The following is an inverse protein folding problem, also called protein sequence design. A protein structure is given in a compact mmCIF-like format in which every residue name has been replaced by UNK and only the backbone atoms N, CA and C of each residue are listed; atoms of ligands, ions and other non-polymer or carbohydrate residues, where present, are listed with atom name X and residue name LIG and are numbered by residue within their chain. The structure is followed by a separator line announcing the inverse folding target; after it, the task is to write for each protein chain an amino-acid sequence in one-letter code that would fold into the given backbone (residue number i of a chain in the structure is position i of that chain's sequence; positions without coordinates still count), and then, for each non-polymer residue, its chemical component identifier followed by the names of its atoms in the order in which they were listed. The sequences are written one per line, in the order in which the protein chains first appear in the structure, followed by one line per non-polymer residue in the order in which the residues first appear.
data_IF_282525517172
#
_entry.id   IF_282525517172
#
_cell.length_a   1.000
_cell.length_b   1.000
_cell.length_c   1.000
_cell.angle_alpha   90.00
_cell.angle_beta   90.00
_cell.angle_gamma   90.00
#
_symmetry.space_group_name_H-M   'P 1'
#
loop_
_entity.id
_entity.type
_entity.pdbx_description
1 polymer ?
#
# COMPACT_ATOMS: atom_id res chain seq x y z
N UNK A 1 -23.94 -31.58 32.03
CA UNK A 1 -22.64 -32.85 31.81
C UNK A 1 -24.04 -33.48 30.33
N UNK A 2 -23.78 -33.63 29.17
CA UNK A 2 -22.96 -32.95 28.69
C UNK A 2 -23.41 -32.67 27.05
N UNK A 3 -22.42 -31.60 26.33
CA UNK A 3 -22.79 -30.86 25.23
C UNK A 3 -23.44 -31.96 23.94
N UNK A 4 -23.90 -31.01 23.44
CA UNK A 4 -24.76 -31.50 21.92
C UNK A 4 -23.36 -31.87 20.93
N UNK A 5 -23.21 -32.59 20.01
CA UNK A 5 -22.20 -33.16 19.02
C UNK A 5 -22.44 -31.60 17.99
N UNK A 6 -21.41 -30.67 18.10
CA UNK A 6 -21.23 -30.27 16.79
C UNK A 6 -19.82 -30.53 15.95
N UNK A 7 -19.96 -31.32 15.21
CA UNK A 7 -18.85 -31.31 13.84
C UNK A 7 -19.36 -30.37 12.83
N UNK A 8 -18.16 -30.12 12.14
CA UNK A 8 -17.27 -31.13 11.23
C UNK A 8 -16.11 -30.17 11.84
N UNK A 9 -15.20 -30.63 11.59
CA UNK A 9 -13.28 -30.38 11.34
C UNK A 9 -13.27 -29.69 9.84
N UNK A 10 -13.10 -28.43 9.47
CA UNK A 10 -12.77 -28.03 8.10
C UNK A 10 -11.32 -27.63 8.50
N UNK A 11 -10.43 -28.56 8.50
CA UNK A 11 -9.40 -28.44 8.29
C UNK A 11 -8.19 -29.21 6.77
N UNK A 12 -8.63 -29.09 6.12
CA UNK A 12 -7.70 -29.47 5.19
C UNK A 12 -8.85 -28.48 3.46
N UNK A 13 -7.58 -28.38 2.33
CA UNK A 13 -6.12 -28.65 2.54
C UNK A 13 -5.35 -27.52 2.62
N UNK A 14 -4.08 -27.77 2.38
CA UNK A 14 -3.14 -27.26 2.82
C UNK A 14 -3.18 -25.92 1.51
N UNK A 15 -3.04 -24.84 2.35
CA UNK A 15 -3.40 -23.29 1.73
C UNK A 15 -1.83 -23.33 1.21
N UNK A 16 -1.83 -23.23 -0.50
CA UNK A 16 -0.72 -22.29 -1.38
C UNK A 16 -0.71 -21.12 -0.68
N UNK A 17 0.68 -20.62 -0.62
CA UNK A 17 0.61 -19.14 -0.30
C UNK A 17 -0.11 -18.63 -0.75
N UNK A 18 -1.29 -17.92 -0.69
CA UNK A 18 -2.03 -16.83 -0.88
C UNK A 18 -1.27 -15.74 -0.36
N UNK A 19 -0.78 -14.97 -1.53
CA UNK A 19 -0.06 -13.73 -2.03
C UNK A 19 0.01 -13.07 -0.66
N UNK A 20 0.65 -12.91 0.09
CA UNK A 20 -0.02 -12.61 1.08
C UNK A 20 -0.45 -10.93 1.34
N UNK A 21 -1.48 -10.73 2.05
CA UNK A 21 -2.43 -9.55 1.51
C UNK A 21 -2.24 -8.21 1.99
N UNK A 22 -1.99 -7.21 1.22
CA UNK A 22 -1.36 -6.36 1.78
C UNK A 22 -2.44 -5.12 1.93
N UNK A 23 -2.71 -4.53 3.41
CA UNK A 23 -3.67 -4.10 3.65
C UNK A 23 -3.12 -2.72 3.98
N UNK A 24 -4.59 -1.78 3.87
CA UNK A 24 -4.23 -0.27 4.01
C UNK A 24 -4.63 0.45 4.92
N UNK A 25 -4.78 1.48 6.10
CA UNK A 25 -5.32 2.37 7.10
C UNK A 25 -4.78 3.17 6.95
N UNK A 26 -5.96 4.41 6.06
CA UNK A 26 -5.64 5.86 5.82
C UNK A 26 -6.65 6.73 6.64
N UNK A 27 -7.20 6.32 7.28
CA UNK A 27 -8.54 6.81 8.34
C UNK A 27 -7.91 7.36 9.22
N UNK A 28 -6.56 8.02 9.44
CA UNK A 28 -5.48 8.32 10.38
C UNK A 28 -4.18 8.20 10.29
N UNK A 29 -2.88 7.59 10.69
CA UNK A 29 -1.47 8.13 10.45
C UNK A 29 -1.73 7.02 9.52
N UNK A 30 -0.80 6.55 8.66
CA UNK A 30 -1.00 5.87 7.17
C UNK A 30 -0.34 4.76 7.43
N UNK A 31 -1.05 3.64 7.89
CA UNK A 31 -0.70 1.74 8.37
C UNK A 31 -0.52 0.99 7.28
N UNK A 32 0.47 0.12 7.06
CA UNK A 32 0.34 -0.92 6.15
C UNK A 32 0.89 -2.33 6.70
N UNK A 33 -0.32 -3.21 6.68
CA UNK A 33 0.05 -4.68 6.68
C UNK A 33 0.09 -5.54 5.70
N UNK A 34 1.30 -6.58 6.38
CA UNK A 34 1.47 -7.55 5.32
C UNK A 34 0.80 -8.80 5.90
N UNK A 35 -0.12 -9.34 5.72
CA UNK A 35 -1.39 -10.23 6.38
C UNK A 35 -1.56 -9.49 7.66
N UNK A 36 -1.48 -10.29 8.84
CA UNK A 36 -1.67 -9.27 10.22
C UNK A 36 0.10 -8.60 10.96
N UNK A 37 1.22 -8.61 9.92
CA UNK A 37 1.96 -8.14 10.34
C UNK A 37 2.63 -6.61 10.01
N UNK A 38 2.07 -5.89 10.75
CA UNK A 38 2.79 -4.40 10.25
C UNK A 38 3.88 -4.11 9.74
N UNK A 39 3.93 -3.06 8.73
CA UNK A 39 4.60 -3.13 7.87
C UNK A 39 5.04 -1.42 7.90
N UNK A 40 6.24 -1.18 7.81
CA UNK A 40 6.91 0.34 8.63
C UNK A 40 7.22 0.72 7.18
N UNK A 41 5.95 1.59 6.96
CA UNK A 41 5.16 2.85 5.77
C UNK A 41 6.18 4.08 5.56
N UNK A 42 7.64 4.31 6.48
CA UNK A 42 8.67 4.73 6.14
C UNK A 42 8.20 6.41 6.95
N UNK A 43 8.60 7.62 6.06
CA UNK A 43 8.56 8.77 6.78
C UNK A 43 7.08 9.65 6.42
N UNK A 44 6.89 10.44 7.07
CA UNK A 44 5.55 11.04 7.15
C UNK A 44 5.34 11.31 5.29
N UNK A 45 6.48 12.18 4.95
CA UNK A 45 6.11 12.16 3.65
C UNK A 45 5.73 10.86 2.33
N UNK A 46 6.71 10.19 2.93
CA UNK A 46 6.01 8.46 2.25
C UNK A 46 4.78 7.87 2.09
N UNK A 47 4.54 8.20 3.39
CA UNK A 47 2.98 7.58 3.63
C UNK A 47 2.23 8.45 3.31
N UNK A 48 1.96 9.83 2.99
CA UNK A 48 1.41 10.68 2.19
C UNK A 48 0.87 10.60 0.84
N UNK A 49 2.54 10.18 0.28
CA UNK A 49 2.75 9.44 -1.47
C UNK A 49 1.81 8.09 -1.20
N UNK A 50 2.12 7.32 -0.18
CA UNK A 50 1.41 6.35 -0.75
C UNK A 50 -0.26 6.38 -0.34
N UNK A 51 -0.57 7.33 0.72
CA UNK A 51 -2.41 7.81 0.75
C UNK A 51 -2.81 8.31 -0.47
N UNK A 52 -2.21 9.26 -1.19
CA UNK A 52 -2.00 10.00 -2.64
C UNK A 52 -2.67 8.95 -3.62
N UNK A 53 -1.78 7.84 -3.16
CA UNK A 53 -2.10 6.83 -4.38
C UNK A 53 -2.95 5.85 -4.21
N UNK A 54 -3.35 5.42 -2.83
CA UNK A 54 -4.24 4.82 -2.41
C UNK A 54 -5.42 5.09 -3.05
N UNK A 55 -5.92 6.80 -2.44
CA UNK A 55 -7.05 7.43 -2.72
C UNK A 55 -7.38 7.57 -4.04
N UNK A 56 -6.60 7.10 -5.34
CA UNK A 56 -6.87 6.81 -6.34
C UNK A 56 -7.20 5.79 -7.09
N UNK A 57 -7.47 4.68 -6.23
CA UNK A 57 -8.23 3.34 -6.51
C UNK A 57 -7.40 2.74 -7.24
N UNK A 58 -6.41 2.52 -7.82
CA UNK A 58 -5.34 2.06 -9.10
C UNK A 58 -5.80 2.62 -10.22
N UNK A 59 -5.63 4.41 -10.20
CA UNK A 59 -5.56 5.37 -11.22
C UNK A 59 -4.12 5.88 -10.99
N UNK A 60 -3.62 6.16 -11.89
CA UNK A 60 -2.25 6.36 -12.02
C UNK A 60 -2.21 8.18 -11.85
N UNK A 61 -1.27 8.44 -11.01
CA UNK A 61 -1.01 9.68 -10.67
C UNK A 61 0.59 10.08 -11.44
N UNK A 62 0.18 11.14 -11.80
CA UNK A 62 1.19 12.16 -12.67
C UNK A 62 2.11 12.67 -11.75
N UNK A 63 3.49 12.89 -11.65
CA UNK A 63 4.55 13.49 -10.80
C UNK A 63 3.88 14.87 -10.84
N UNK A 64 3.53 15.35 -11.61
CA UNK A 64 2.70 16.78 -11.22
C UNK A 64 1.71 16.57 -10.02
N UNK A 65 0.87 15.33 -10.53
CA UNK A 65 -0.32 15.74 -9.68
C UNK A 65 0.01 15.03 -7.73
N UNK A 66 1.00 14.42 -8.12
CA UNK A 66 1.82 13.82 -6.79
C UNK A 66 2.85 14.78 -6.13
N UNK A 67 3.38 15.95 -6.66
CA UNK A 67 3.98 16.99 -6.14
C UNK A 67 2.99 18.10 -6.01
N UNK A 68 2.15 18.27 -5.96
CA UNK A 68 0.77 19.02 -5.88
C UNK A 68 -0.10 18.43 -4.52
N UNK A 69 -0.48 17.20 -4.67
CA UNK A 69 -0.44 16.51 -3.20
C UNK A 69 0.12 16.84 -2.37
N UNK A 70 1.29 16.49 -2.35
CA UNK A 70 2.57 16.31 -1.06
C UNK A 70 2.85 17.53 -0.52
N UNK A 71 2.73 18.64 -1.63
CA UNK A 71 3.50 20.30 -1.13
C UNK A 71 2.62 21.48 -1.47
N UNK A 72 1.37 20.93 -2.30
CA UNK A 72 0.35 22.14 -2.92
C UNK A 72 1.98 23.28 -3.51
N UNK A 73 1.31 24.64 -2.99
CA UNK A 73 1.64 25.51 -3.36
C UNK A 73 3.36 25.60 -3.47
N UNK A 74 3.91 24.93 -3.05
CA UNK A 74 5.26 24.93 -1.96
C UNK A 74 6.05 24.10 -2.34
N UNK A 75 6.67 23.58 -3.28
CA UNK A 75 7.44 22.40 -3.90
C UNK A 75 8.71 22.53 -4.01
N UNK A 76 9.57 22.05 -3.14
CA UNK A 76 11.14 21.78 -3.16
C UNK A 76 11.88 21.85 -4.55
N UNK A 77 12.85 22.43 -4.26
CA UNK A 77 13.28 22.43 -5.74
C UNK A 77 13.31 21.43 -6.51
N UNK A 78 13.85 20.00 -5.34
CA UNK A 78 14.13 18.76 -6.05
C UNK A 78 12.64 18.15 -5.44
N UNK A 79 11.49 18.38 -6.08
CA UNK A 79 10.36 17.61 -5.95
C UNK A 79 10.33 16.32 -6.40
N UNK A 80 10.15 16.40 -7.92
CA UNK A 80 10.43 15.40 -8.65
C UNK A 80 11.35 14.09 -7.93
N UNK A 81 12.44 14.64 -7.93
CA UNK A 81 13.64 13.74 -6.93
C UNK A 81 13.10 12.82 -5.73
N UNK A 82 12.63 13.99 -4.96
CA UNK A 82 12.00 13.24 -3.50
C UNK A 82 11.06 12.41 -4.24
N UNK A 83 9.98 12.53 -4.82
CA UNK A 83 9.33 11.75 -5.25
C UNK A 83 9.67 10.36 -5.92
N UNK A 84 10.51 10.25 -6.75
CA UNK A 84 11.10 9.05 -6.58
C UNK A 84 11.96 7.95 -5.82
N UNK A 85 12.29 9.17 -4.90
CA UNK A 85 13.28 8.83 -3.94
C UNK A 85 11.89 8.09 -2.89
N UNK A 86 11.21 8.56 -2.82
CA UNK A 86 9.69 8.10 -2.08
C UNK A 86 9.34 7.08 -2.11
N UNK A 87 8.76 6.83 -3.60
CA UNK A 87 8.50 5.53 -4.64
C UNK A 87 9.13 4.34 -4.58
N UNK A 88 11.09 4.88 -4.94
CA UNK A 88 12.14 4.06 -4.70
C UNK A 88 11.97 2.75 -3.11
N UNK A 89 11.92 3.76 -2.03
CA UNK A 89 11.88 3.39 -0.35
C UNK A 89 10.62 2.58 -0.56
N UNK A 90 9.35 3.18 -0.82
CA UNK A 90 8.41 2.48 -0.60
C UNK A 90 7.98 0.98 -1.28
N UNK A 91 8.43 0.91 -2.61
CA UNK A 91 8.96 -0.67 -3.42
C UNK A 91 9.40 -1.32 -1.94
N UNK A 92 10.08 -1.07 -1.79
CA UNK A 92 11.11 -1.85 -0.59
C UNK A 92 10.63 -2.16 0.74
N UNK A 93 9.67 -1.82 0.97
CA UNK A 93 8.65 -2.02 1.73
C UNK A 93 7.20 -2.72 1.30
N UNK A 94 7.01 -2.61 0.58
CA UNK A 94 5.50 -3.16 -0.01
C UNK A 94 6.27 -4.19 -0.97
N UNK A 95 5.29 -5.17 -1.95
CA UNK A 95 5.27 -6.24 -2.69
C UNK A 95 5.61 -5.76 -3.81
N UNK A 96 6.30 -6.68 -4.17
CA UNK A 96 6.77 -6.33 -5.93
C UNK A 96 5.66 -6.14 -7.09
N UNK A 97 5.37 -5.17 -7.72
CA UNK A 97 4.10 -5.06 -8.35
C UNK A 97 3.15 -4.11 -8.07
N UNK A 98 3.30 -4.27 -6.79
CA UNK A 98 2.30 -2.88 -5.59
C UNK A 98 2.56 -1.73 -6.42
N UNK A 99 3.47 -0.89 -6.27
CA UNK A 99 3.61 0.19 -6.99
C UNK A 99 4.67 0.39 -8.16
N UNK A 100 3.90 0.50 -9.29
CA UNK A 100 3.88 0.51 -10.65
C UNK A 100 4.31 1.65 -10.66
N UNK A 101 5.62 1.53 -11.90
CA UNK A 101 5.74 3.35 -12.70
C UNK A 101 4.74 2.93 -14.14
N UNK A 102 3.82 3.92 -14.56
CA UNK A 102 3.68 3.69 -15.40
C UNK A 102 3.06 5.36 -16.08
N UNK A 103 3.09 5.37 -17.54
CA UNK A 103 3.26 6.54 -17.93
C UNK A 103 3.98 8.10 -17.48
N UNK A 104 5.19 8.28 -16.90
CA UNK A 104 5.47 8.57 -16.02
C UNK A 104 5.16 9.17 -14.77
N UNK A 105 4.03 8.59 -13.90
CA UNK A 105 3.64 8.46 -13.07
C UNK A 105 3.43 7.15 -11.93
N UNK A 106 3.07 7.29 -10.83
CA UNK A 106 3.18 6.08 -10.02
C UNK A 106 1.84 5.63 -9.81
N UNK A 107 1.51 4.42 -9.36
CA UNK A 107 0.01 3.77 -9.30
C UNK A 107 0.62 2.83 -8.42
N UNK A 108 -0.57 2.39 -7.47
CA UNK A 108 -0.83 1.09 -6.48
C UNK A 108 -1.85 0.23 -7.37
N UNK A 109 -1.20 -0.94 -7.33
CA UNK A 109 -1.99 -2.47 -7.81
C UNK A 109 -1.94 -3.53 -7.30
N UNK A 110 -2.98 -4.66 -7.16
CA UNK A 110 -2.58 -5.74 -6.47
C UNK A 110 -2.98 -5.59 -5.00
N UNK A 111 -4.08 -4.58 -4.68
CA UNK A 111 -4.78 -4.42 -3.39
C UNK A 111 -5.51 -5.66 -3.44
N UNK A 112 -5.18 -6.82 -2.69
CA UNK A 112 -6.27 -7.49 -2.54
C UNK A 112 -7.59 -7.40 -1.81
N UNK A 113 -8.32 -7.52 -2.58
CA UNK A 113 -9.91 -7.65 -1.81
C UNK A 113 -10.05 -8.47 -0.93
N UNK A 114 -9.65 -8.57 0.52
CA UNK A 114 -9.77 -8.83 1.35
C UNK A 114 -11.16 -9.00 1.84
#
# INVERSE_FOLDING_TARGET
MDGVPRGPEQRGPGSSPEPAALRFGVLGPVRAWRDDVPVATGSPQQRALLAALLLREGRTATAAELIDALWGEEPPSQALAAVRTYASRLRKVLDPGVLVSESGGYAVRGLGEG
#
